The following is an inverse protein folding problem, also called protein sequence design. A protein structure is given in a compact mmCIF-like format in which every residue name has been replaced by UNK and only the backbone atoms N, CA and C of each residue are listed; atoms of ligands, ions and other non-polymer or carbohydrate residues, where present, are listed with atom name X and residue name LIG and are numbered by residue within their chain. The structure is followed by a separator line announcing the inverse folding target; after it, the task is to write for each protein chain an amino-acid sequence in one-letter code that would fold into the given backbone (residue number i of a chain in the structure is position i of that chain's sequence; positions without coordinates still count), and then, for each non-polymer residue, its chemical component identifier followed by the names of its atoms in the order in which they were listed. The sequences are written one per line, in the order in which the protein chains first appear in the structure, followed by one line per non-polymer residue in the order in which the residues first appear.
data_IF_071590148983
#
_entry.id   IF_071590148983
#
_cell.length_a   1.000
_cell.length_b   1.000
_cell.length_c   1.000
_cell.angle_alpha   90.00
_cell.angle_beta   90.00
_cell.angle_gamma   90.00
#
_symmetry.space_group_name_H-M   'P 1'
#
loop_
_entity.id
_entity.type
_entity.pdbx_description
1 polymer ?
#
# COMPACT_ATOMS: atom_id res chain seq x y z
N UNK A 1 -13.59 12.23 -20.64
CA UNK A 1 -12.34 11.23 -20.82
C UNK A 1 -11.12 11.41 -20.09
N UNK A 2 -11.19 10.45 -18.90
CA UNK A 2 -9.55 11.04 -18.68
C UNK A 2 -8.57 10.05 -19.57
N UNK A 3 -7.06 10.89 -19.68
CA UNK A 3 -6.68 9.73 -20.69
C UNK A 3 -5.84 8.95 -19.80
N UNK A 4 -6.13 7.70 -20.56
CA UNK A 4 -5.22 6.61 -19.77
C UNK A 4 -3.58 7.20 -20.17
N UNK A 5 -2.97 7.33 -19.10
CA UNK A 5 -1.85 7.52 -18.98
C UNK A 5 -1.36 5.83 -18.75
N UNK A 6 -0.37 5.54 -19.97
CA UNK A 6 0.47 3.95 -20.00
C UNK A 6 1.39 4.45 -19.29
N UNK A 7 1.89 4.07 -17.85
CA UNK A 7 2.90 4.05 -17.68
C UNK A 7 3.73 2.47 -18.55
N UNK A 8 5.11 3.48 -19.03
CA UNK A 8 5.97 2.77 -19.75
C UNK A 8 6.99 2.05 -18.97
N UNK A 9 6.90 0.87 -18.60
CA UNK A 9 7.74 0.35 -17.99
C UNK A 9 9.03 0.17 -19.12
N UNK A 10 9.48 1.27 -18.29
CA UNK A 10 10.78 1.25 -19.40
C UNK A 10 11.99 0.48 -18.68
N UNK A 11 12.44 -0.75 -19.53
CA UNK A 11 13.31 -1.90 -19.70
C UNK A 11 14.49 -1.11 -19.47
N UNK A 12 15.50 -1.92 -18.45
CA UNK A 12 16.95 -0.75 -18.39
C UNK A 12 17.53 -0.78 -19.45
N UNK A 13 18.14 0.20 -19.87
CA UNK A 13 18.44 0.03 -21.48
C UNK A 13 19.98 -0.01 -21.34
N UNK A 14 20.69 -0.63 -20.01
CA UNK A 14 21.97 -1.34 -20.41
C UNK A 14 21.91 -2.37 -20.11
N UNK A 15 22.42 -3.56 -21.31
CA UNK A 15 22.88 -5.42 -21.29
C UNK A 15 23.82 -5.17 -20.35
N UNK A 16 23.60 -5.64 -19.02
CA UNK A 16 24.82 -6.12 -17.99
C UNK A 16 26.03 -6.68 -18.71
N UNK A 17 26.73 -6.60 -18.40
CA UNK A 17 28.33 -6.88 -18.73
C UNK A 17 28.06 -8.55 -18.58
N UNK A 18 27.22 -9.46 -17.45
CA UNK A 18 26.98 -10.57 -18.26
C UNK A 18 25.98 -10.90 -19.38
N UNK A 19 24.99 -10.11 -19.40
CA UNK A 19 24.09 -10.12 -20.95
C UNK A 19 24.71 -10.36 -21.76
N UNK A 20 26.16 -9.39 -22.10
CA UNK A 20 27.34 -9.61 -23.50
C UNK A 20 27.97 -11.02 -23.55
N UNK A 21 28.32 -11.57 -22.12
CA UNK A 21 28.85 -12.97 -21.98
C UNK A 21 27.98 -14.11 -22.46
N UNK A 22 26.62 -13.92 -21.87
CA UNK A 22 25.59 -15.10 -22.28
C UNK A 22 25.44 -15.11 -23.25
N UNK A 23 25.58 -13.91 -23.90
CA UNK A 23 25.27 -13.60 -25.78
C UNK A 23 26.59 -14.07 -26.49
N UNK A 24 27.69 -14.01 -25.92
CA UNK A 24 28.87 -14.84 -26.62
C UNK A 24 28.71 -16.23 -26.64
N UNK A 25 28.64 -16.65 -25.20
CA UNK A 25 28.36 -18.07 -24.86
C UNK A 25 27.32 -18.88 -26.16
N UNK A 26 26.00 -18.29 -26.30
CA UNK A 26 24.79 -18.69 -26.94
C UNK A 26 25.59 -19.27 -28.17
N UNK A 27 26.25 -17.34 -29.02
CA UNK A 27 26.53 -17.47 -30.63
C UNK A 27 27.97 -18.95 -30.37
N UNK A 28 28.52 -19.32 -29.50
CA UNK A 28 29.21 -19.95 -29.51
C UNK A 28 28.84 -21.85 -29.24
N UNK A 29 27.73 -22.09 -28.81
CA UNK A 29 27.22 -22.99 -28.42
C UNK A 29 26.47 -23.07 -29.42
N UNK A 30 25.75 -22.10 -30.18
CA UNK A 30 25.13 -21.99 -31.65
C UNK A 30 25.73 -22.68 -33.21
N UNK A 31 27.17 -22.05 -32.74
CA UNK A 31 28.08 -22.35 -34.31
C UNK A 31 28.50 -23.83 -33.87
N UNK A 32 28.77 -24.44 -32.06
CA UNK A 32 29.04 -25.99 -32.72
C UNK A 32 28.28 -26.71 -32.70
N UNK A 33 26.91 -26.55 -32.27
CA UNK A 33 25.91 -27.16 -32.52
C UNK A 33 25.30 -27.25 -34.41
N UNK A 34 25.74 -26.20 -34.66
CA UNK A 34 25.40 -26.09 -36.18
C UNK A 34 26.62 -26.59 -36.89
N UNK A 35 27.85 -26.79 -36.17
CA UNK A 35 29.21 -27.42 -37.27
C UNK A 35 28.55 -28.89 -36.98
N UNK A 36 28.37 -29.76 -35.95
CA UNK A 36 28.00 -30.78 -35.22
C UNK A 36 26.65 -31.19 -36.50
N UNK A 37 25.83 -30.85 -36.84
CA UNK A 37 24.51 -31.21 -37.43
C UNK A 37 25.43 -30.80 -39.21
N UNK A 38 25.92 -30.23 -39.26
CA UNK A 38 26.68 -30.34 -41.03
C UNK A 38 27.50 -31.42 -41.02
N UNK A 39 28.44 -32.06 -40.54
CA UNK A 39 29.65 -33.14 -39.64
C UNK A 39 28.27 -34.10 -39.72
N UNK A 40 27.50 -34.36 -39.11
CA UNK A 40 26.29 -35.37 -39.13
C UNK A 40 25.83 -35.27 -40.94
N UNK A 41 25.79 -34.22 -41.56
CA UNK A 41 24.90 -33.98 -42.73
C UNK A 41 25.94 -35.12 -43.79
N UNK A 42 27.18 -34.77 -43.64
CA UNK A 42 28.62 -35.21 -44.52
C UNK A 42 28.58 -36.73 -44.28
N UNK A 43 29.04 -37.03 -43.23
CA UNK A 43 28.49 -38.11 -42.67
C UNK A 43 27.92 -38.95 -43.53
N UNK A 44 26.55 -38.39 -43.05
CA UNK A 44 25.51 -39.22 -44.12
C UNK A 44 25.27 -39.51 -45.10
N UNK A 45 25.75 -38.48 -45.90
CA UNK A 45 25.90 -38.14 -47.44
C UNK A 45 27.23 -39.36 -47.66
N UNK A 46 28.32 -39.26 -47.57
CA UNK A 46 29.57 -40.07 -47.83
C UNK A 46 29.01 -41.64 -47.50
N UNK A 47 28.65 -41.67 -46.21
CA UNK A 47 27.85 -43.09 -46.33
C UNK A 47 26.81 -43.96 -46.44
N UNK A 48 26.00 -43.03 -47.16
CA UNK A 48 24.75 -43.58 -47.74
C UNK A 48 24.83 -45.09 -48.89
N UNK A 49 25.89 -45.53 -49.45
CA UNK A 49 26.16 -46.43 -50.72
C UNK A 49 26.94 -47.47 -50.00
N UNK A 50 27.56 -47.07 -48.30
CA UNK A 50 28.22 -48.26 -47.39
C UNK A 50 27.48 -49.62 -46.83
N UNK A 51 28.38 -50.49 -46.73
CA UNK A 51 28.04 -51.70 -46.52
C UNK A 51 28.74 -52.22 -45.02
N UNK A 52 28.21 -53.07 -44.50
CA UNK A 52 28.93 -53.69 -43.19
C UNK A 52 28.18 -52.43 -42.30
N UNK A 53 29.76 -52.30 -41.78
CA UNK A 53 30.05 -51.41 -40.64
C UNK A 53 29.73 -50.15 -40.75
N UNK A 54 29.50 -49.81 -42.06
CA UNK A 54 29.32 -48.68 -42.48
C UNK A 54 27.83 -48.21 -42.72
N UNK A 55 27.05 -49.02 -42.74
CA UNK A 55 25.57 -48.74 -42.99
C UNK A 55 25.08 -48.34 -40.89
N UNK A 56 25.83 -49.06 -39.83
CA UNK A 56 25.53 -48.24 -38.83
C UNK A 56 26.27 -47.01 -38.16
N UNK A 57 27.15 -46.02 -39.10
CA UNK A 57 27.56 -44.91 -38.95
C UNK A 57 26.24 -44.48 -40.13
N UNK A 58 26.26 -44.75 -41.15
CA UNK A 58 24.85 -43.96 -41.97
C UNK A 58 23.70 -43.98 -40.89
N UNK A 59 23.31 -44.98 -40.45
CA UNK A 59 21.81 -45.19 -39.56
C UNK A 59 22.20 -43.99 -38.59
N UNK A 60 23.38 -43.81 -37.66
CA UNK A 60 23.32 -43.14 -36.51
C UNK A 60 23.37 -41.35 -37.14
N UNK A 61 24.19 -41.29 -38.54
CA UNK A 61 24.27 -40.43 -38.55
C UNK A 61 22.97 -39.24 -38.99
N UNK A 62 21.98 -40.24 -39.53
CA UNK A 62 20.16 -40.19 -40.40
C UNK A 62 20.19 -39.65 -38.77
N UNK A 63 20.12 -40.27 -37.70
CA UNK A 63 19.11 -40.41 -36.50
C UNK A 63 19.93 -39.01 -35.76
N UNK A 64 21.14 -38.62 -35.67
CA UNK A 64 21.52 -37.39 -35.39
C UNK A 64 20.89 -36.25 -36.16
N UNK A 65 21.05 -35.84 -37.62
CA UNK A 65 20.47 -35.38 -37.96
C UNK A 65 19.07 -34.57 -37.75
N UNK A 66 18.09 -35.95 -37.85
CA UNK A 66 16.66 -35.82 -38.00
C UNK A 66 16.39 -35.42 -36.17
N UNK A 67 17.31 -35.88 -35.55
CA UNK A 67 17.08 -35.65 -33.75
C UNK A 67 17.54 -34.45 -34.02
N UNK A 68 18.31 -33.57 -34.67
CA UNK A 68 18.83 -31.80 -34.20
C UNK A 68 17.80 -31.11 -35.03
N UNK A 69 17.31 -31.92 -36.09
CA UNK A 69 16.47 -30.94 -37.21
C UNK A 69 14.61 -30.83 -35.95
N UNK A 70 14.45 -32.12 -35.30
CA UNK A 70 13.29 -32.05 -34.51
C UNK A 70 13.78 -31.13 -33.11
N UNK A 71 14.38 -31.97 -32.45
CA UNK A 71 14.97 -30.22 -31.41
C UNK A 71 14.53 -28.67 -31.96
N UNK A 72 15.08 -28.33 -32.70
CA UNK A 72 15.22 -27.06 -33.37
C UNK A 72 13.76 -26.61 -33.30
N UNK A 73 12.90 -27.72 -34.10
CA UNK A 73 11.67 -27.20 -34.27
C UNK A 73 10.70 -27.48 -32.70
N UNK A 74 10.73 -28.03 -31.78
CA UNK A 74 10.15 -27.30 -31.04
C UNK A 74 10.60 -26.84 -30.23
N UNK A 75 11.96 -26.37 -29.81
CA UNK A 75 12.30 -24.89 -29.49
C UNK A 75 11.06 -23.55 -29.96
N UNK A 76 12.01 -23.75 -31.08
CA UNK A 76 11.29 -22.85 -32.36
C UNK A 76 9.62 -22.76 -32.28
N UNK A 77 8.65 -23.98 -32.18
CA UNK A 77 7.33 -23.70 -32.32
C UNK A 77 6.96 -23.45 -30.63
N UNK A 78 7.89 -23.55 -29.58
CA UNK A 78 7.55 -22.91 -28.49
C UNK A 78 7.69 -21.39 -28.16
N UNK A 79 8.10 -20.41 -29.26
CA UNK A 79 8.20 -19.49 -28.69
C UNK A 79 7.87 -18.48 -30.36
N UNK A 80 7.84 -19.51 -31.19
CA UNK A 80 7.58 -18.55 -32.37
C UNK A 80 7.09 -19.46 -33.73
N UNK A 81 6.93 -18.82 -35.01
CA UNK A 81 6.38 -20.16 -36.33
C UNK A 81 7.74 -20.78 -36.89
N UNK A 82 8.02 -22.01 -36.79
CA UNK A 82 9.11 -22.43 -37.71
C UNK A 82 9.14 -21.98 -39.05
N UNK A 83 10.30 -21.49 -39.43
CA UNK A 83 10.60 -20.78 -41.25
C UNK A 83 9.28 -20.00 -41.60
N UNK A 84 8.35 -19.17 -40.31
CA UNK A 84 7.89 -18.18 -40.37
C UNK A 84 6.64 -18.55 -41.32
N UNK A 85 6.07 -19.26 -40.85
CA UNK A 85 4.70 -20.54 -41.83
C UNK A 85 3.88 -20.84 -40.29
N UNK A 86 2.92 -19.98 -40.65
CA UNK A 86 2.09 -20.20 -39.07
C UNK A 86 1.59 -21.51 -39.08
N UNK A 87 2.06 -22.65 -38.80
CA UNK A 87 1.20 -23.49 -38.57
C UNK A 87 0.54 -24.13 -37.48
N UNK A 88 -0.55 -24.51 -37.39
CA UNK A 88 -1.60 -24.60 -36.30
C UNK A 88 -0.29 -25.36 -34.98
N UNK A 89 -0.68 -24.91 -33.92
CA UNK A 89 -0.28 -25.73 -32.59
C UNK A 89 1.50 -25.10 -32.47
N UNK A 90 2.36 -24.05 -32.77
CA UNK A 90 3.23 -23.82 -32.98
C UNK A 90 2.86 -21.85 -32.61
N UNK A 91 3.89 -21.83 -31.50
CA UNK A 91 4.09 -20.54 -30.68
C UNK A 91 3.08 -20.51 -29.79
N UNK A 92 3.00 -21.69 -28.97
CA UNK A 92 2.76 -21.64 -28.02
C UNK A 92 2.42 -20.32 -26.56
N UNK A 93 3.70 -20.44 -26.55
CA UNK A 93 4.01 -18.96 -25.12
C UNK A 93 3.46 -17.94 -25.81
N UNK A 94 3.81 -17.13 -27.05
CA UNK A 94 2.59 -16.16 -27.66
C UNK A 94 1.28 -16.17 -27.34
N UNK A 95 0.99 -17.43 -27.68
CA UNK A 95 -0.59 -17.62 -28.06
C UNK A 95 -1.27 -17.72 -26.81
N UNK A 96 -0.64 -18.25 -25.53
CA UNK A 96 -1.25 -18.67 -24.38
C UNK A 96 -0.07 -17.83 -23.35
N UNK A 97 0.04 -16.24 -23.74
CA UNK A 97 0.87 -15.49 -22.88
C UNK A 97 -0.12 -14.91 -21.93
N UNK A 98 -1.69 -14.67 -21.75
CA UNK A 98 -2.78 -14.09 -20.88
C UNK A 98 -3.27 -15.34 -19.95
N UNK A 99 -3.57 -16.19 -20.57
CA UNK A 99 -3.17 -18.34 -19.29
C UNK A 99 -2.25 -17.82 -18.48
N UNK A 100 -1.13 -18.12 -19.24
CA UNK A 100 0.39 -17.69 -18.59
C UNK A 100 0.44 -16.55 -17.27
N UNK A 101 0.28 -15.47 -17.59
CA UNK A 101 0.37 -13.98 -16.65
C UNK A 101 -0.80 -14.31 -15.46
N UNK A 102 -2.17 -15.22 -15.87
CA UNK A 102 -2.93 -15.36 -15.18
C UNK A 102 -2.41 -16.41 -14.05
N UNK A 103 -1.90 -17.36 -14.62
CA UNK A 103 -1.70 -18.57 -13.46
C UNK A 103 -0.18 -17.65 -12.94
N UNK A 104 0.63 -17.29 -13.25
CA UNK A 104 1.58 -16.39 -12.20
C UNK A 104 1.08 -15.34 -11.58
N UNK A 105 0.68 -14.49 -11.80
CA UNK A 105 -0.46 -13.65 -11.29
C UNK A 105 -0.58 -14.61 -9.62
N UNK A 106 -1.78 -15.45 -9.81
CA UNK A 106 -2.06 -16.60 -9.01
C UNK A 106 -1.03 -17.01 -7.96
N UNK A 107 0.01 -17.74 -8.53
CA UNK A 107 1.38 -18.07 -7.75
C UNK A 107 2.10 -16.62 -7.06
N UNK A 108 1.95 -15.81 -7.61
CA UNK A 108 2.31 -14.74 -6.95
C UNK A 108 1.79 -14.46 -5.50
N UNK A 109 0.52 -14.23 -5.63
CA UNK A 109 -0.73 -14.00 -4.72
C UNK A 109 -0.35 -15.02 -3.71
N UNK A 110 -0.83 -16.33 -3.97
CA UNK A 110 -0.70 -17.44 -3.26
C UNK A 110 0.39 -18.32 -2.56
N UNK A 111 1.85 -17.50 -3.12
CA UNK A 111 3.11 -18.16 -2.22
C UNK A 111 3.54 -16.57 -2.03
N UNK A 112 3.54 -15.36 -2.22
CA UNK A 112 4.10 -14.24 -1.91
C UNK A 112 3.30 -13.42 -1.20
N UNK A 113 1.93 -13.10 -1.62
CA UNK A 113 1.09 -12.45 -0.82
C UNK A 113 0.43 -12.81 0.15
N UNK A 114 0.61 -14.18 0.48
CA UNK A 114 -0.47 -14.22 2.18
C UNK A 114 -0.49 -13.19 3.35
N UNK A 115 -0.98 -12.99 3.90
CA UNK A 115 -0.93 -12.42 5.19
C UNK A 115 -0.35 -13.42 5.99
N UNK A 116 0.03 -14.31 6.28
CA UNK A 116 0.92 -14.66 7.09
C UNK A 116 2.54 -14.47 6.46
N UNK A 117 2.85 -14.80 5.40
CA UNK A 117 4.16 -14.90 5.02
C UNK A 117 4.49 -13.43 4.80
N UNK A 118 3.79 -12.42 4.01
CA UNK A 118 3.83 -10.87 4.35
C UNK A 118 4.16 -9.89 6.15
N UNK A 119 3.32 -10.59 6.41
CA UNK A 119 3.29 -10.82 8.33
C UNK A 119 4.45 -10.90 8.67
N UNK A 120 5.40 -11.93 8.21
CA UNK A 120 6.54 -12.85 8.41
C UNK A 120 7.93 -11.70 8.24
N UNK A 121 7.78 -11.43 6.76
CA UNK A 121 8.81 -10.58 6.05
C UNK A 121 8.80 -9.15 7.32
N UNK A 122 7.84 -8.49 7.00
CA UNK A 122 7.65 -6.98 7.86
C UNK A 122 7.87 -6.78 9.08
N UNK A 123 7.76 -8.03 9.76
CA UNK A 123 8.24 -8.52 11.37
C UNK A 123 10.10 -8.62 10.89
N UNK A 124 10.64 -9.83 10.18
CA UNK A 124 12.00 -10.04 9.90
C UNK A 124 12.65 -8.52 9.51
N UNK A 125 12.05 -7.48 8.64
CA UNK A 125 12.79 -6.50 8.17
C UNK A 125 12.75 -5.38 9.79
N UNK A 126 11.28 -5.56 10.65
CA UNK A 126 12.06 -4.77 11.59
C UNK A 126 11.55 -3.08 11.77
N UNK A 127 10.18 -3.18 10.34
CA UNK A 127 9.95 -1.95 10.08
C UNK A 127 8.87 -1.35 10.95
N UNK A 128 8.55 -1.66 12.09
CA UNK A 128 7.79 -1.26 13.16
C UNK A 128 8.68 -0.85 13.71
N UNK A 129 10.06 -1.58 14.10
CA UNK A 129 10.90 -1.33 14.97
C UNK A 129 11.77 0.53 14.73
N UNK A 130 11.96 0.10 13.69
CA UNK A 130 12.49 1.57 12.79
C UNK A 130 11.83 2.63 12.30
N UNK A 131 10.32 2.23 12.45
CA UNK A 131 9.19 3.39 12.84
C UNK A 131 9.33 4.14 14.32
N UNK A 132 9.09 3.06 15.02
CA UNK A 132 9.25 3.15 16.16
C UNK A 132 10.26 4.44 16.97
N UNK A 133 11.55 3.71 16.28
CA UNK A 133 12.60 4.63 16.69
C UNK A 133 12.78 5.63 16.45
N UNK A 134 12.52 6.42 14.95
CA UNK A 134 12.49 7.02 14.42
C UNK A 134 11.55 8.09 15.07
N UNK A 135 10.52 7.80 15.68
CA UNK A 135 9.54 8.78 16.33
C UNK A 135 9.88 8.89 18.08
N UNK A 136 11.02 8.13 18.62
CA UNK A 136 11.18 8.80 19.33
C UNK A 136 12.19 9.70 19.56
N UNK A 137 12.63 10.13 18.31
CA UNK A 137 13.93 10.86 18.23
C UNK A 137 13.31 12.32 18.97
N UNK A 138 13.78 12.86 19.22
CA UNK A 138 13.42 14.10 19.46
C UNK A 138 13.00 15.61 18.40
N UNK A 139 12.28 15.64 18.61
CA UNK A 139 11.33 16.49 17.49
C UNK A 139 10.64 16.05 15.81
N UNK A 140 10.76 14.56 16.04
CA UNK A 140 10.36 14.00 14.62
C UNK A 140 8.52 13.76 14.91
N UNK A 141 8.40 13.07 16.34
CA UNK A 141 6.75 13.42 16.57
C UNK A 141 6.19 14.97 16.23
N UNK A 142 7.29 15.45 17.07
CA UNK A 142 6.15 17.11 16.21
C UNK A 142 6.12 17.61 15.55
N UNK A 143 7.34 17.00 14.10
CA UNK A 143 7.15 17.53 13.02
C UNK A 143 6.31 16.60 12.27
N UNK A 144 5.79 15.23 12.75
CA UNK A 144 5.30 14.28 12.26
C UNK A 144 3.49 14.86 12.26
N UNK A 145 3.15 15.71 13.90
CA UNK A 145 2.45 15.83 14.32
C UNK A 145 1.71 17.35 13.52
N UNK A 146 2.94 17.98 13.29
CA UNK A 146 2.59 19.79 12.42
C UNK A 146 2.67 19.50 11.02
N UNK A 147 2.92 18.37 10.38
CA UNK A 147 2.79 17.76 8.91
C UNK A 147 1.10 17.37 8.99
N UNK A 148 1.10 16.59 9.84
CA UNK A 148 -0.50 16.22 9.77
C UNK A 148 -1.41 16.89 10.18
N UNK A 149 -1.08 17.99 11.37
CA UNK A 149 -2.21 19.19 11.69
C UNK A 149 -2.82 19.64 10.39
N UNK A 150 -1.07 19.99 9.83
CA UNK A 150 -1.96 21.01 8.12
C UNK A 150 -2.34 20.56 7.48
N UNK A 151 -2.53 19.17 7.06
CA UNK A 151 -2.98 17.97 6.35
C UNK A 151 -4.13 18.47 6.80
N UNK A 152 -4.97 17.84 7.81
CA UNK A 152 -6.04 17.95 9.03
C UNK A 152 -6.92 19.18 8.86
N UNK A 153 -6.14 20.65 8.88
CA UNK A 153 -7.16 21.56 9.14
C UNK A 153 -7.20 21.94 7.47
N UNK A 154 -6.58 21.54 6.04
CA UNK A 154 -7.13 22.00 4.88
C UNK A 154 -8.12 20.75 4.49
N UNK A 155 -8.08 19.56 5.46
CA UNK A 155 -8.83 18.21 4.69
C UNK A 155 -9.71 18.20 5.31
N UNK A 156 -10.32 18.55 6.67
CA UNK A 156 -11.74 18.23 7.46
C UNK A 156 -12.60 18.72 6.62
N UNK A 157 -12.44 20.13 6.05
CA UNK A 157 -13.60 20.79 5.31
C UNK A 157 -13.84 20.22 3.86
N UNK A 158 -13.51 19.10 3.26
CA UNK A 158 -13.92 18.33 2.59
C UNK A 158 -14.09 16.71 2.93
N UNK A 159 -14.02 16.54 3.93
CA UNK A 159 -14.56 14.84 4.42
C UNK A 159 -16.09 15.48 4.40
N UNK A 160 -16.99 14.25 3.49
CA UNK A 160 -18.29 13.71 3.55
C UNK A 160 -18.62 13.39 4.53
N UNK A 161 -19.81 13.59 4.92
CA UNK A 161 -20.45 12.52 6.62
C UNK A 161 -20.63 11.18 6.16
N UNK A 162 -20.94 10.80 4.63
CA UNK A 162 -20.38 9.14 4.32
C UNK A 162 -19.37 8.38 4.68
N UNK A 163 -17.92 9.49 4.05
CA UNK A 163 -16.58 8.68 4.08
C UNK A 163 -16.63 8.65 5.36
N UNK A 164 -16.91 9.58 6.80
CA UNK A 164 -16.57 8.96 8.14
C UNK A 164 -17.30 7.53 8.26
N UNK A 165 -18.57 7.81 8.25
CA UNK A 165 -19.40 6.88 8.44
C UNK A 165 -18.55 5.50 8.36
N UNK A 166 -18.64 5.60 6.62
CA UNK A 166 -17.47 4.18 5.72
C UNK A 166 -16.26 3.54 6.89
N UNK A 167 -15.18 4.66 6.80
CA UNK A 167 -14.37 4.21 7.72
C UNK A 167 -14.76 3.89 9.30
N UNK A 168 -15.23 4.75 9.82
CA UNK A 168 -15.81 4.10 11.33
C UNK A 168 -16.18 2.27 11.29
N UNK A 169 -17.16 2.31 10.31
CA UNK A 169 -17.98 0.94 10.13
C UNK A 169 -16.98 -0.44 9.20
N UNK A 170 -16.32 -0.13 8.15
CA UNK A 170 -15.63 -0.70 7.29
C UNK A 170 -13.88 -1.25 8.05
N UNK A 171 -13.06 -0.25 8.82
CA UNK A 171 -11.85 -0.16 9.75
C UNK A 171 -11.79 0.13 10.64
N UNK A 172 -12.30 1.05 10.85
CA UNK A 172 -12.42 0.89 12.93
C UNK A 172 -12.95 0.10 13.41
N UNK A 173 -14.30 -0.47 13.54
CA UNK A 173 -14.90 -1.20 14.16
C UNK A 173 -14.55 -2.56 13.80
N UNK A 174 -13.87 -3.21 13.08
CA UNK A 174 -13.63 -4.89 12.79
C UNK A 174 -12.08 -5.05 13.27
N UNK A 175 -11.30 -3.88 13.48
CA UNK A 175 -10.19 -3.66 13.77
C UNK A 175 -10.08 -3.44 15.26
N UNK A 176 -11.39 -2.79 15.84
CA UNK A 176 -11.20 -2.62 17.52
C UNK A 176 -12.12 -3.87 18.26
N UNK A 177 -12.99 -4.70 17.47
CA UNK A 177 -13.16 -5.54 17.79
C UNK A 177 -12.30 -6.85 17.68
N UNK A 178 -11.29 -6.99 16.55
CA UNK A 178 -10.78 -7.76 16.45
C UNK A 178 -9.65 -8.66 17.44
N UNK A 179 -8.91 -7.47 18.04
CA UNK A 179 -7.81 -7.67 19.14
C UNK A 179 -8.33 -6.95 20.35
N UNK A 180 -7.97 -7.22 21.77
CA UNK A 180 -8.30 -6.25 22.84
C UNK A 180 -7.34 -5.48 22.70
N UNK A 181 -7.19 -4.09 22.31
CA UNK A 181 -5.54 -3.04 22.14
C UNK A 181 -6.04 -2.40 23.36
N UNK A 182 -6.89 -2.55 23.99
CA UNK A 182 -7.53 -1.80 25.38
C UNK A 182 -6.15 -1.20 26.48
N UNK A 183 -5.75 -2.09 26.91
CA UNK A 183 -4.51 -2.08 27.60
C UNK A 183 -3.20 -1.50 27.19
N UNK A 184 -3.03 -1.57 25.67
CA UNK A 184 -2.22 -1.20 25.33
C UNK A 184 -2.15 0.69 24.47
N UNK A 185 -3.62 0.81 24.34
CA UNK A 185 -3.85 2.12 23.90
C UNK A 185 -4.16 3.09 25.06
N UNK A 186 -4.38 1.95 26.56
CA UNK A 186 -4.90 3.17 27.91
C UNK A 186 -3.19 3.66 28.35
N UNK A 187 -2.56 2.17 28.22
CA UNK A 187 -1.19 2.88 28.65
C UNK A 187 -0.29 3.97 27.84
N UNK A 188 -0.73 3.74 26.58
CA UNK A 188 -0.23 4.77 25.86
C UNK A 188 -0.80 6.48 26.33
N UNK A 189 -2.66 6.06 26.71
CA UNK A 189 -2.86 7.62 26.81
C UNK A 189 -2.29 7.85 28.03
N UNK A 190 -2.57 7.00 28.89
CA UNK A 190 -1.61 7.46 30.45
C UNK A 190 -0.39 8.09 30.62
N UNK A 191 0.76 7.33 29.74
CA UNK A 191 1.87 8.31 29.02
C UNK A 191 2.18 9.65 28.79
N UNK A 192 0.87 9.76 28.06
CA UNK A 192 0.55 10.97 26.95
C UNK A 192 0.00 12.01 28.40
N UNK A 193 -0.70 11.98 28.92
CA UNK A 193 -1.35 12.66 30.10
C UNK A 193 -0.25 12.84 30.93
N UNK A 194 0.20 11.80 31.83
CA UNK A 194 1.17 11.78 32.41
C UNK A 194 2.52 13.03 32.39
N UNK A 195 2.84 13.01 31.10
CA UNK A 195 3.89 13.17 30.38
C UNK A 195 3.59 15.04 30.20
N UNK A 196 2.15 15.14 30.03
CA UNK A 196 1.72 16.49 29.64
C UNK A 196 1.66 16.91 28.45
N UNK A 197 2.04 16.05 27.27
CA UNK A 197 1.82 15.65 26.06
C UNK A 197 0.62 16.59 25.35
N UNK A 198 -0.10 16.64 25.71
CA UNK A 198 -1.83 16.82 25.31
C UNK A 198 -1.85 18.18 25.38
N UNK A 199 -0.87 18.92 26.29
CA UNK A 199 -1.42 19.96 27.10
C UNK A 199 -1.41 21.08 25.30
N UNK A 200 -0.61 20.94 24.45
CA UNK A 200 -0.18 21.44 23.41
C UNK A 200 -1.01 21.39 22.06
N UNK A 201 -1.99 20.08 22.40
CA UNK A 201 -2.97 20.03 21.46
C UNK A 201 -4.07 20.69 22.07
N UNK A 202 -4.01 20.75 23.50
CA UNK A 202 -5.58 21.69 24.06
C UNK A 202 -5.29 23.17 24.15
N UNK A 203 -3.94 23.52 23.65
CA UNK A 203 -3.97 25.10 23.67
C UNK A 203 -4.33 25.26 22.14
N UNK A 204 -3.96 24.43 20.69
CA UNK A 204 -4.64 24.45 19.53
C UNK A 204 -5.38 24.61 19.27
N UNK A 205 -6.50 23.43 20.14
CA UNK A 205 -8.17 23.27 19.93
C UNK A 205 -8.67 24.58 20.50
N UNK A 206 -8.14 25.00 21.67
CA UNK A 206 -8.84 26.13 22.26
C UNK A 206 -9.17 27.21 21.74
N UNK A 207 -7.73 27.63 21.08
CA UNK A 207 -7.72 28.79 19.94
C UNK A 207 -7.86 28.96 18.60
N UNK A 208 -8.08 27.41 18.32
CA UNK A 208 -9.00 27.47 17.01
C UNK A 208 -10.19 27.67 16.94
N UNK A 209 -11.09 27.13 18.45
CA UNK A 209 -11.96 26.95 19.14
C UNK A 209 -12.73 28.35 18.91
N UNK A 210 -11.85 29.77 19.57
CA UNK A 210 -12.08 30.53 19.95
C UNK A 210 -12.07 31.58 19.00
N UNK A 211 -11.12 31.45 17.87
CA UNK A 211 -11.20 32.20 16.35
C UNK A 211 -11.97 32.00 15.68
N UNK A 212 -12.65 30.43 15.46
CA UNK A 212 -13.41 29.86 14.94
C UNK A 212 -14.95 30.77 15.41
N UNK A 213 -15.49 30.63 16.71
CA UNK A 213 -16.67 31.37 17.69
C UNK A 213 -16.31 33.01 17.27
N UNK A 214 -15.46 33.75 17.32
CA UNK A 214 -15.66 35.00 16.71
C UNK A 214 -15.36 35.42 15.64
N UNK A 215 -15.10 34.54 14.72
CA UNK A 215 -15.80 34.95 13.04
C UNK A 215 -16.94 34.24 12.63
N UNK A 216 -17.47 33.68 13.45
CA UNK A 216 -18.83 32.32 12.96
C UNK A 216 -19.92 32.99 13.88
N UNK A 217 -20.29 34.40 14.20
CA UNK A 217 -20.97 35.12 15.15
C UNK A 217 -22.55 34.18 14.83
N UNK A 218 -22.75 34.91 13.19
CA UNK A 218 -24.08 34.47 12.32
C UNK A 218 -24.35 32.84 12.14
N UNK A 219 -23.25 32.21 12.01
CA UNK A 219 -23.36 30.86 12.14
C UNK A 219 -23.71 29.94 13.83
N UNK A 220 -23.47 30.57 14.59
CA UNK A 220 -23.62 30.13 16.08
C UNK A 220 -25.07 30.66 16.50
N UNK A 221 -25.34 31.85 16.19
CA UNK A 221 -26.70 32.20 16.21
C UNK A 221 -27.41 31.34 15.57
N UNK A 222 -27.66 30.99 13.89
CA UNK A 222 -28.06 30.22 13.27
C UNK A 222 -28.98 28.55 14.30
N UNK A 223 -27.67 28.24 14.85
CA UNK A 223 -27.65 26.86 15.49
C UNK A 223 -28.36 26.72 17.02
N UNK A 224 -28.81 28.34 17.32
CA UNK A 224 -29.50 28.37 18.77
C UNK A 224 -30.80 28.48 18.43
N UNK A 225 -30.94 29.39 17.12
CA UNK A 225 -32.59 29.23 16.69
C UNK A 225 -32.60 27.87 16.04
N UNK A 226 -32.39 26.97 15.23
CA UNK A 226 -32.86 25.72 15.22
C UNK A 226 -33.04 24.83 16.27
N UNK A 227 -32.50 25.48 17.01
CA UNK A 227 -32.33 24.44 18.42
C UNK A 227 -33.75 25.14 19.22
N UNK A 228 -33.76 26.09 18.98
CA UNK A 228 -35.30 27.01 19.99
C UNK A 228 -36.36 26.29 19.66
N UNK A 229 -36.80 26.39 21.23
CA UNK A 229 -38.42 25.45 21.26
C UNK A 229 -39.25 26.80 20.32
N UNK A 230 -40.10 25.79 19.99
CA UNK A 230 -41.45 26.86 18.71
C UNK A 230 -41.88 27.60 19.52
N UNK A 231 -42.38 27.54 21.01
CA UNK A 231 -42.92 27.89 21.51
C UNK A 231 -42.38 29.84 22.15
N UNK A 232 -40.80 29.52 21.60
CA UNK A 232 -40.22 31.27 22.25
C UNK A 232 -40.45 32.15 20.84
N UNK A 233 -40.57 33.87 22.01
CA UNK A 233 -40.36 34.79 20.81
C UNK A 233 -39.31 34.84 20.31
N UNK A 234 -39.19 35.29 18.90
CA UNK A 234 -37.80 35.87 18.22
C UNK A 234 -37.12 36.76 19.19
N UNK A 235 -37.67 37.44 19.90
CA UNK A 235 -37.14 38.61 20.63
C UNK A 235 -36.26 38.11 21.60
N UNK A 236 -36.76 37.11 22.27
CA UNK A 236 -35.96 36.43 23.17
C UNK A 236 -34.45 35.38 22.88
N UNK A 237 -34.86 34.59 21.70
CA UNK A 237 -34.26 34.30 20.57
C UNK A 237 -33.11 35.04 20.66
N UNK A 238 -33.24 36.23 19.67
CA UNK A 238 -32.33 36.84 19.44
C UNK A 238 -31.43 37.10 20.41
N UNK A 239 -31.86 37.73 21.79
CA UNK A 239 -30.45 38.18 22.91
C UNK A 239 -30.43 37.21 23.83
N UNK A 240 -30.88 36.08 23.53
CA UNK A 240 -30.12 34.55 24.43
C UNK A 240 -28.99 34.56 23.37
N UNK A 241 -29.48 33.94 22.06
CA UNK A 241 -28.28 33.68 21.03
C UNK A 241 -27.21 34.74 21.28
N UNK A 242 -27.43 35.96 21.18
CA UNK A 242 -25.99 36.81 21.35
C UNK A 242 -25.64 36.97 22.97
N UNK A 243 -26.18 36.42 23.64
CA UNK A 243 -25.54 36.42 24.96
C UNK A 243 -25.13 35.00 25.50
N UNK A 244 -25.45 33.76 24.81
CA UNK A 244 -24.89 32.65 24.75
C UNK A 244 -23.82 32.62 24.15
N UNK A 245 -23.64 33.70 22.93
CA UNK A 245 -22.36 33.59 21.88
C UNK A 245 -21.32 34.44 23.02
N UNK A 246 -21.86 35.41 23.46
CA UNK A 246 -20.61 36.16 23.92
C UNK A 246 -20.17 35.50 25.54
N UNK A 247 -21.10 34.61 25.45
CA UNK A 247 -20.37 33.94 27.29
C UNK A 247 -19.38 33.07 26.62
N UNK A 248 -19.74 32.54 25.06
CA UNK A 248 -18.93 31.04 24.90
C UNK A 248 -17.95 31.64 24.74
N UNK A 249 -17.94 32.72 23.85
CA UNK A 249 -16.74 33.31 23.14
C UNK A 249 -15.60 33.42 24.44
N UNK A 250 -16.09 33.94 25.83
CA UNK A 250 -15.24 34.30 26.65
C UNK A 250 -15.41 32.99 27.27
N UNK A 251 -15.95 32.29 27.78
CA UNK A 251 -15.49 30.86 28.32
C UNK A 251 -14.09 30.17 28.10
N UNK A 252 -14.38 30.19 26.19
CA UNK A 252 -13.48 29.58 25.33
C UNK A 252 -11.73 29.93 25.79
N UNK A 253 -12.14 31.69 25.61
CA UNK A 253 -11.06 32.71 25.81
C UNK A 253 -10.49 32.51 27.44
N UNK A 254 -11.01 32.32 28.30
CA UNK A 254 -10.68 31.80 29.59
C UNK A 254 -10.10 30.55 30.00
N UNK A 255 -10.48 29.72 29.08
CA UNK A 255 -9.84 28.30 29.01
C UNK A 255 -8.56 28.16 28.35
N UNK A 256 -8.53 29.23 26.84
CA UNK A 256 -6.96 29.53 26.58
C UNK A 256 -6.16 30.49 27.33
N UNK A 257 -6.64 31.03 27.67
CA UNK A 257 -5.72 32.37 28.59
C UNK A 257 -5.21 31.65 29.76
N UNK A 258 -5.89 31.06 30.33
CA UNK A 258 -5.74 30.19 31.85
C UNK A 258 -5.18 28.75 31.72
N UNK A 259 -4.14 27.92 31.85
CA UNK A 259 -3.99 27.22 31.79
C UNK A 259 -3.83 26.14 32.82
N UNK A 260 -4.45 27.02 33.94
CA UNK A 260 -5.03 25.75 35.55
C UNK A 260 -6.67 25.99 34.89
N UNK A 261 -7.69 26.81 34.08
CA UNK A 261 -9.06 26.50 34.38
C UNK A 261 -9.23 25.05 34.52
N UNK A 262 -10.44 25.19 35.28
CA UNK A 262 -11.15 24.21 35.69
C UNK A 262 -11.48 22.68 34.59
N UNK A 263 -11.78 23.55 33.25
CA UNK A 263 -12.03 22.69 32.17
C UNK A 263 -11.21 21.35 31.55
N UNK A 264 -9.81 22.41 31.33
CA UNK A 264 -8.28 21.51 31.32
C UNK A 264 -8.15 20.95 32.53
N UNK A 265 -8.63 21.19 33.36
CA UNK A 265 -8.48 19.64 34.91
C UNK A 265 -9.41 18.92 34.38
N UNK A 266 -10.81 19.32 34.27
CA UNK A 266 -11.77 18.45 33.49
C UNK A 266 -11.46 17.17 32.60
N UNK A 267 -10.96 18.09 31.50
CA UNK A 267 -10.02 17.05 30.19
C UNK A 267 -9.36 16.23 31.29
N UNK A 268 -8.24 16.75 31.57
CA UNK A 268 -7.37 15.65 32.32
C UNK A 268 -7.42 14.88 33.04
N UNK A 269 -8.68 14.62 34.06
CA UNK A 269 -9.12 13.58 34.76
C UNK A 269 -9.98 12.79 33.97
N UNK A 270 -10.79 13.22 32.93
CA UNK A 270 -11.60 12.63 32.38
C UNK A 270 -10.48 11.57 30.97
N UNK A 271 -9.05 11.84 30.64
CA UNK A 271 -8.17 11.60 29.61
C UNK A 271 -7.73 9.95 31.25
N UNK A 272 -6.89 10.72 32.19
CA UNK A 272 -6.69 10.07 32.97
C UNK A 272 -7.59 8.63 33.51
N UNK A 273 -8.79 9.05 33.59
CA UNK A 273 -9.81 7.94 33.68
C UNK A 273 -10.28 6.73 32.45
N UNK A 274 -10.14 7.44 31.53
CA UNK A 274 -10.41 6.86 30.36
C UNK A 274 -9.29 5.72 29.98
N UNK A 275 -7.73 5.99 30.49
CA UNK A 275 -6.88 5.42 30.18
C UNK A 275 -6.84 4.24 31.29
N UNK A 276 -7.44 4.22 32.55
CA UNK A 276 -7.41 3.33 33.66
C UNK A 276 -8.94 2.10 33.10
N UNK A 277 -9.63 2.85 32.59
CA UNK A 277 -10.90 1.71 32.08
C UNK A 277 -10.13 0.86 30.63
N UNK A 278 -9.77 1.69 29.69
CA UNK A 278 -9.38 1.20 28.85
C UNK A 278 -8.17 -0.29 29.44
N UNK A 279 -7.41 -0.11 30.67
CA UNK A 279 -6.44 -1.12 30.84
C UNK A 279 -7.29 -2.08 31.49
N UNK A 280 -8.38 -2.07 32.10
CA UNK A 280 -9.17 -2.49 33.45
C UNK A 280 -10.08 -3.09 32.60
N UNK A 281 -10.56 -2.66 31.80
CA UNK A 281 -11.69 -3.56 31.41
C UNK A 281 -11.64 -4.72 30.39
N UNK A 282 -12.20 -5.85 30.74
CA UNK A 282 -11.87 -6.93 29.50
C UNK A 282 -12.94 -6.25 28.56
N UNK A 283 -12.41 -7.07 27.56
CA UNK A 283 -13.00 -7.23 25.96
C UNK A 283 -14.73 -7.43 26.43
N UNK A 284 -15.84 -7.03 26.18
CA UNK A 284 -17.00 -7.47 26.33
C UNK A 284 -17.43 -8.18 24.89
#
# INVERSE_FOLDING_TARGET
MPAETTSSFAMPAELSGKDVERKRSLRRMRTLATSLLVVAAIVFVLTRDGEGWVAYVNATSEAAMVGAIADWFAVTALFRHPLGIPIPHTAIIPRRKESLGESLQDFVVDNFLQPEVVRERLMAVGVADRAASWLLEPGHAERLVRAGSRIAAHGLDRISDDDVEALVRDVMVPKLSAEPMGPAVGQMVSEIVRDGAHTGLVDLVAEELHRWLVSNEAEVAQIVEQRAPWWTPQWVDDRVATRLHLEAVRWVAEIRDDPNHRARAAFDHWLAQLSEDLQSDPPV
#
